data_IF_635937874063
#
_entry.id   IF_635937874063
#
_cell.length_a   1.000
_cell.length_b   1.000
_cell.length_c   1.000
_cell.angle_alpha   90.00
_cell.angle_beta   90.00
_cell.angle_gamma   90.00
#
_symmetry.space_group_name_H-M   'P 1'
#
loop_
_entity.id
_entity.type
_entity.pdbx_description
1 polymer ?
#
# COMPACT_ATOMS: atom_id res chain seq x y z
N UNK A 1 60.87 39.34 56.34
CA UNK A 1 60.61 37.91 55.85
C UNK A 1 58.61 37.49 56.30
N UNK A 2 57.64 37.02 55.47
CA UNK A 2 56.56 36.74 55.43
C UNK A 2 55.73 38.11 56.37
N UNK A 3 55.03 38.13 55.95
CA UNK A 3 53.78 37.66 54.47
C UNK A 3 52.48 37.84 55.34
N UNK A 4 51.80 39.23 54.38
CA UNK A 4 50.52 39.64 54.84
C UNK A 4 49.81 39.22 53.99
N UNK A 5 48.92 38.57 54.07
CA UNK A 5 47.14 38.40 53.90
C UNK A 5 45.92 37.97 54.57
N UNK A 6 45.20 39.00 55.01
CA UNK A 6 44.26 38.62 54.97
C UNK A 6 43.05 40.00 53.86
N UNK A 7 42.62 39.67 53.19
CA UNK A 7 41.55 40.05 52.33
C UNK A 7 40.74 39.28 50.97
N UNK A 8 39.70 39.50 51.84
CA UNK A 8 38.38 38.79 50.87
C UNK A 8 37.72 37.60 50.51
N UNK A 9 36.51 37.39 49.76
CA UNK A 9 35.45 38.04 50.30
C UNK A 9 34.12 37.32 50.15
N UNK A 10 33.15 37.12 50.88
CA UNK A 10 31.98 37.13 50.57
C UNK A 10 31.51 37.12 48.68
N UNK A 11 31.65 35.46 48.62
CA UNK A 11 30.47 35.62 47.57
C UNK A 11 30.19 34.19 46.70
N UNK A 12 28.80 33.53 46.33
CA UNK A 12 28.60 32.17 45.71
C UNK A 12 28.40 30.91 46.70
N UNK A 13 27.74 30.87 47.24
CA UNK A 13 26.79 29.76 47.54
C UNK A 13 25.36 29.92 47.01
N UNK A 14 24.75 28.72 45.75
CA UNK A 14 23.63 29.50 45.53
C UNK A 14 23.91 29.43 43.97
N UNK A 15 24.56 28.35 43.05
CA UNK A 15 23.77 27.51 42.31
C UNK A 15 23.64 26.34 41.73
N UNK A 16 23.78 25.33 42.49
CA UNK A 16 24.19 23.90 42.19
C UNK A 16 23.02 23.53 42.75
N UNK A 17 21.79 23.68 43.64
CA UNK A 17 20.23 23.40 43.74
C UNK A 17 19.72 23.16 42.48
N UNK A 18 19.88 24.44 41.56
CA UNK A 18 18.86 24.67 40.29
C UNK A 18 19.08 24.03 39.35
N UNK A 19 20.48 23.22 39.25
CA UNK A 19 21.20 22.34 38.18
C UNK A 19 20.94 20.87 38.67
N UNK A 20 20.47 20.44 39.98
CA UNK A 20 20.45 19.36 40.06
C UNK A 20 18.74 19.20 39.35
N UNK A 21 17.72 19.86 40.33
CA UNK A 21 16.36 20.00 39.37
C UNK A 21 16.03 20.54 38.29
N UNK A 22 16.98 20.38 37.33
CA UNK A 22 16.95 21.02 35.79
C UNK A 22 17.19 19.86 35.21
N UNK A 23 18.37 18.81 35.89
CA UNK A 23 18.39 17.40 35.25
C UNK A 23 17.73 16.79 35.21
N UNK A 24 16.75 16.54 36.40
CA UNK A 24 15.80 15.92 36.98
C UNK A 24 14.19 16.15 35.59
N UNK A 25 14.58 17.06 35.06
CA UNK A 25 13.38 17.31 33.84
C UNK A 25 13.48 16.85 32.27
N UNK A 26 14.35 16.40 32.27
CA UNK A 26 14.62 16.28 30.49
C UNK A 26 14.89 14.73 29.63
N UNK A 27 15.30 14.18 30.74
CA UNK A 27 15.49 12.40 29.94
C UNK A 27 14.74 11.67 30.51
N UNK A 28 13.73 11.53 31.14
CA UNK A 28 12.61 10.12 31.58
C UNK A 28 12.10 9.94 30.87
N UNK A 29 12.90 9.43 29.38
CA UNK A 29 12.48 8.51 28.06
C UNK A 29 13.98 7.32 28.00
N UNK A 30 13.85 6.59 29.58
CA UNK A 30 13.96 5.59 28.81
C UNK A 30 13.84 4.42 28.09
N UNK A 31 14.08 4.80 26.51
CA UNK A 31 13.43 3.57 25.27
C UNK A 31 13.94 2.67 25.75
N UNK A 32 13.19 1.73 26.54
CA UNK A 32 13.93 0.01 26.97
C UNK A 32 13.75 -0.09 25.32
N UNK A 33 14.50 -1.07 25.31
CA UNK A 33 14.97 -1.86 24.60
C UNK A 33 13.31 -2.74 24.10
N UNK A 34 13.19 -3.08 22.75
CA UNK A 34 11.35 -4.29 22.62
C UNK A 34 12.07 -5.51 23.38
N UNK A 35 13.13 -6.46 23.26
CA UNK A 35 13.40 -7.42 24.25
C UNK A 35 13.24 -6.91 25.77
N UNK A 36 13.81 -5.99 26.30
CA UNK A 36 13.37 -5.54 27.63
C UNK A 36 12.22 -5.76 27.62
N UNK A 37 11.38 -4.90 27.43
CA UNK A 37 9.91 -4.47 27.25
C UNK A 37 9.02 -6.05 27.34
N UNK A 38 9.33 -6.64 26.79
CA UNK A 38 9.25 -8.15 26.52
C UNK A 38 8.80 -9.05 27.65
N UNK A 39 10.07 -9.23 28.71
CA UNK A 39 10.86 -9.70 29.48
C UNK A 39 10.24 -8.92 30.57
N UNK A 40 9.67 -7.73 30.72
CA UNK A 40 9.02 -7.18 31.59
C UNK A 40 7.46 -7.60 31.53
N UNK A 41 6.99 -7.60 30.68
CA UNK A 41 5.52 -7.86 30.11
C UNK A 41 5.57 -9.72 30.72
N UNK A 42 6.22 -9.99 29.96
CA UNK A 42 6.21 -11.70 30.60
C UNK A 42 5.87 -12.32 31.74
N UNK A 43 6.88 -11.05 32.49
CA UNK A 43 7.00 -11.57 33.92
C UNK A 43 6.04 -11.06 34.13
N UNK A 44 5.40 -9.84 34.00
CA UNK A 44 3.95 -9.59 34.46
C UNK A 44 2.52 -10.30 34.35
N UNK A 45 2.73 -11.42 33.28
CA UNK A 45 2.31 -12.16 32.90
C UNK A 45 2.08 -13.37 33.56
N UNK A 46 3.29 -13.53 34.48
CA UNK A 46 3.60 -15.06 34.78
C UNK A 46 3.95 -15.88 33.82
N UNK A 47 4.23 -15.62 32.60
CA UNK A 47 4.71 -16.60 31.32
C UNK A 47 5.97 -16.22 31.03
N UNK A 48 7.06 -17.47 30.89
CA UNK A 48 8.37 -16.87 29.80
C UNK A 48 8.13 -15.73 28.69
N UNK A 49 9.21 -15.38 28.41
CA UNK A 49 9.55 -14.45 26.85
C UNK A 49 8.51 -14.97 25.71
N UNK A 50 8.95 -16.34 25.41
CA UNK A 50 8.32 -17.10 24.32
C UNK A 50 7.11 -17.36 24.84
N UNK A 51 6.44 -17.75 25.85
CA UNK A 51 4.77 -18.40 25.49
C UNK A 51 4.28 -17.02 25.26
N UNK A 52 4.78 -15.56 26.40
CA UNK A 52 4.07 -14.54 25.97
C UNK A 52 3.88 -14.40 24.65
N UNK A 53 5.32 -14.62 23.73
CA UNK A 53 4.94 -13.53 22.32
C UNK A 53 3.84 -14.60 21.74
N UNK A 54 4.35 -16.07 21.66
CA UNK A 54 3.06 -17.08 21.29
C UNK A 54 1.85 -16.43 21.41
N UNK A 55 1.34 -16.46 22.38
CA UNK A 55 -0.38 -15.62 22.75
C UNK A 55 -0.29 -14.26 21.77
N UNK A 56 0.57 -13.45 21.61
CA UNK A 56 0.14 -12.45 21.39
C UNK A 56 0.17 -12.84 19.65
N UNK A 57 0.81 -14.12 19.32
CA UNK A 57 1.48 -14.26 17.74
C UNK A 57 -0.43 -15.38 17.32
N UNK A 58 -0.80 -15.65 18.15
CA UNK A 58 -1.76 -16.33 17.82
C UNK A 58 -3.42 -15.49 17.40
N UNK A 59 -3.13 -14.46 18.31
CA UNK A 59 -4.46 -13.75 18.52
C UNK A 59 -4.08 -12.49 17.24
N UNK A 60 -2.79 -12.37 16.95
CA UNK A 60 -2.60 -11.74 15.44
C UNK A 60 -2.66 -12.45 14.55
N UNK A 61 -2.37 -13.56 14.22
CA UNK A 61 -3.02 -14.44 13.27
C UNK A 61 -4.36 -14.42 13.19
N UNK A 62 -5.02 -14.98 14.57
CA UNK A 62 -6.78 -14.79 14.32
C UNK A 62 -7.17 -13.22 13.81
N UNK A 63 -6.79 -12.13 14.40
CA UNK A 63 -7.17 -10.83 13.85
C UNK A 63 -7.10 -10.44 12.24
N UNK A 64 -5.37 -11.11 11.92
CA UNK A 64 -5.23 -10.51 10.24
C UNK A 64 -6.22 -11.83 9.41
N UNK A 65 -6.34 -12.67 9.99
CA UNK A 65 -7.70 -13.98 8.83
C UNK A 65 -9.12 -13.10 9.17
N UNK A 66 -9.32 -12.55 9.76
CA UNK A 66 -10.67 -11.96 10.22
C UNK A 66 -10.62 -10.43 8.88
N UNK A 67 -12.31 -10.05 9.14
CA UNK A 67 -12.52 -8.76 7.98
C UNK A 67 -12.22 -7.82 8.51
N UNK A 68 -11.59 -7.65 9.58
CA UNK A 68 -11.29 -6.34 10.35
C UNK A 68 -10.26 -5.37 10.13
N UNK A 69 -10.62 -3.77 9.77
CA UNK A 69 -9.55 -3.40 8.90
C UNK A 69 -9.31 -1.94 10.49
N UNK A 70 -8.16 -1.93 10.41
CA UNK A 70 -7.53 -0.94 11.47
C UNK A 70 -7.33 0.28 11.12
N UNK A 71 -7.37 1.80 11.58
CA UNK A 71 -7.44 2.63 11.16
C UNK A 71 -8.30 3.10 9.95
N UNK A 72 -7.69 4.09 8.62
CA UNK A 72 -7.40 4.23 7.74
C UNK A 72 -9.04 4.86 7.36
N UNK A 73 -9.91 5.52 8.28
CA UNK A 73 -11.38 5.87 8.02
C UNK A 73 -11.11 6.37 6.71
N UNK A 74 -10.51 7.54 6.79
CA UNK A 74 -11.17 8.24 5.95
C UNK A 74 -10.73 8.11 4.37
N UNK A 75 -9.15 7.23 4.22
CA UNK A 75 -9.27 6.58 3.37
C UNK A 75 -10.01 5.78 2.59
N UNK A 76 -10.30 4.74 3.20
CA UNK A 76 -11.96 4.14 3.02
C UNK A 76 -12.94 4.59 2.66
N UNK A 77 -13.76 5.44 3.37
CA UNK A 77 -14.51 6.59 3.22
C UNK A 77 -14.65 7.31 1.74
N UNK A 78 -12.96 7.68 1.34
CA UNK A 78 -12.45 8.63 0.27
C UNK A 78 -12.88 7.06 -0.85
N UNK A 79 -12.24 6.05 -0.67
CA UNK A 79 -12.30 5.00 -1.38
C UNK A 79 -13.97 4.99 -2.06
N UNK A 80 -14.39 4.50 -0.84
CA UNK A 80 -16.20 4.36 -1.15
C UNK A 80 -16.75 5.47 -1.88
N UNK A 81 -16.28 6.82 -1.83
CA UNK A 81 -16.88 7.71 -2.88
C UNK A 81 -16.74 7.71 -3.80
N UNK A 82 -14.92 7.63 -4.06
CA UNK A 82 -14.94 7.41 -5.21
C UNK A 82 -15.03 6.46 -6.38
N UNK A 83 -15.39 5.10 -5.83
CA UNK A 83 -16.05 3.86 -6.25
C UNK A 83 -17.26 4.82 -6.43
N UNK A 84 -18.28 5.54 -6.45
CA UNK A 84 -19.53 5.57 -6.67
C UNK A 84 -19.77 6.55 -7.84
N UNK A 85 -18.83 7.09 -8.46
CA UNK A 85 -18.44 7.73 -10.02
C UNK A 85 -17.70 7.50 -10.72
N UNK A 86 -17.77 7.94 -11.86
CA UNK A 86 -16.97 7.35 -13.39
C UNK A 86 -15.76 8.10 -13.25
N UNK A 87 -14.55 7.24 -13.06
CA UNK A 87 -13.28 7.81 -13.48
C UNK A 87 -12.09 6.71 -13.11
N UNK A 88 -10.98 7.60 -13.58
CA UNK A 88 -9.47 6.73 -13.26
C UNK A 88 -8.91 6.60 -12.16
N UNK A 89 -8.90 6.14 -10.88
CA UNK A 89 -8.40 6.21 -10.29
C UNK A 89 -6.65 5.19 -9.98
N UNK A 90 -5.63 5.47 -9.27
CA UNK A 90 -4.75 5.36 -8.98
C UNK A 90 -4.55 4.92 -7.31
N UNK A 91 -4.10 3.96 -6.80
CA UNK A 91 -3.91 4.05 -5.22
C UNK A 91 -2.70 3.39 -5.64
N UNK A 92 -1.72 3.75 -4.80
CA UNK A 92 -0.23 3.59 -4.26
C UNK A 92 -0.16 3.22 -3.43
N UNK A 93 0.66 2.76 -2.78
CA UNK A 93 1.33 2.50 -1.39
C UNK A 93 2.50 1.30 -1.32
N UNK A 94 3.12 1.72 -0.03
CA UNK A 94 4.28 0.27 -0.09
C UNK A 94 3.45 -1.18 0.26
N UNK A 95 4.13 -2.54 0.08
CA UNK A 95 3.86 -3.58 0.19
C UNK A 95 3.54 -3.47 1.75
N UNK A 96 2.33 -4.36 2.16
CA UNK A 96 1.67 -4.81 3.01
C UNK A 96 0.93 -3.36 3.80
N UNK A 97 0.67 -2.56 3.04
CA UNK A 97 0.30 -1.63 4.02
C UNK A 97 -1.48 -1.73 3.55
N UNK A 98 -1.67 -3.07 3.62
CA UNK A 98 -3.19 -3.48 3.67
C UNK A 98 -4.10 -3.02 2.80
N UNK A 99 -3.52 -2.52 1.69
CA UNK A 99 -4.30 -2.30 0.32
C UNK A 99 -5.60 -3.17 -0.01
N UNK A 100 -5.34 -4.12 -0.25
CA UNK A 100 -6.04 -5.36 -0.64
C UNK A 100 -7.04 -5.30 0.07
N UNK A 101 -6.71 -5.50 1.46
CA UNK A 101 -7.71 -6.01 2.77
C UNK A 101 -8.52 -4.91 3.02
N UNK A 102 -8.35 -3.99 2.84
CA UNK A 102 -9.19 -2.36 2.84
C UNK A 102 -10.30 -2.80 1.42
N UNK A 103 -10.19 -2.95 -0.31
CA UNK A 103 -10.45 -3.29 -0.63
C UNK A 103 -11.46 -4.07 -0.82
N UNK A 104 -10.74 -5.30 -0.14
CA UNK A 104 -11.72 -6.36 0.37
C UNK A 104 -13.04 -6.04 0.79
N UNK A 105 -12.65 -5.81 2.18
CA UNK A 105 -13.75 -4.84 3.02
C UNK A 105 -14.48 -3.84 2.18
N UNK A 106 -14.50 -3.49 1.36
CA UNK A 106 -15.37 -2.29 0.84
C UNK A 106 -16.09 -3.20 -0.04
N UNK A 107 -15.13 -4.21 -0.85
CA UNK A 107 -16.07 -5.12 -1.44
C UNK A 107 -17.14 -5.80 -1.27
N UNK A 108 -17.07 -6.43 -0.10
CA UNK A 108 -17.93 -6.96 0.66
C UNK A 108 -19.04 -6.29 1.40
N UNK A 109 -18.71 -5.11 2.33
CA UNK A 109 -19.65 -4.80 2.58
C UNK A 109 -20.62 -3.79 1.91
N UNK A 110 -20.34 -3.26 0.53
CA UNK A 110 -20.86 -2.41 -0.04
C UNK A 110 -21.46 -2.76 -0.98
N UNK A 111 -20.66 -3.87 -1.71
CA UNK A 111 -21.44 -4.61 -3.58
C UNK A 111 -22.29 -6.13 -3.07
N UNK A 112 -23.26 -6.36 -2.95
CA UNK A 112 -23.81 -7.03 -3.44
C UNK A 112 -23.58 -7.82 -4.88
N UNK A 113 -23.79 -9.53 -4.48
CA UNK A 113 -23.83 -10.51 -6.31
C UNK A 113 -24.24 -9.58 -7.10
N UNK A 114 -25.34 -9.09 -7.03
CA UNK A 114 -25.64 -8.08 -8.18
C UNK A 114 -25.46 -6.80 -8.78
N UNK A 115 -24.46 -6.10 -7.72
CA UNK A 115 -23.90 -5.18 -8.24
C UNK A 115 -22.86 -5.46 -9.42
N UNK A 116 -22.73 -4.31 -10.69
CA UNK A 116 -21.08 -4.27 -11.46
C UNK A 116 -19.88 -4.04 -10.87
N UNK A 117 -19.82 -4.95 -10.23
CA UNK A 117 -18.29 -5.33 -9.83
C UNK A 117 -17.76 -6.30 -10.38
N UNK A 118 -16.28 -5.47 -10.63
CA UNK A 118 -15.33 -7.02 -11.08
C UNK A 118 -14.13 -6.55 -10.01
N UNK A 119 -13.46 -7.31 -9.66
CA UNK A 119 -11.99 -7.46 -8.44
C UNK A 119 -11.54 -8.47 -9.00
N UNK A 120 -10.31 -7.95 -9.51
CA UNK A 120 -9.17 -8.56 -9.76
C UNK A 120 -7.91 -8.70 -9.12
N UNK A 121 -7.17 -9.93 -8.81
CA UNK A 121 -6.55 -10.05 -7.97
C UNK A 121 -5.11 -10.91 -9.01
N UNK A 122 -4.14 -9.47 -9.29
CA UNK A 122 -2.93 -9.88 -10.18
C UNK A 122 -2.24 -10.77 -9.55
N UNK A 123 -2.04 -10.92 -8.15
CA UNK A 123 -1.05 -11.99 -7.35
C UNK A 123 -1.13 -12.93 -7.69
N UNK A 124 -2.82 -13.13 -7.57
CA UNK A 124 -3.27 -14.79 -7.42
C UNK A 124 -4.17 -14.74 -9.08
N UNK A 125 -3.93 -14.66 -10.22
CA UNK A 125 -4.66 -14.27 -11.17
C UNK A 125 -5.71 -15.50 -11.27
N UNK A 126 -6.95 -15.23 -11.98
CA UNK A 126 -7.98 -16.07 -12.00
C UNK A 126 -7.59 -17.39 -13.18
N UNK A 127 -6.80 -16.99 -13.85
CA UNK A 127 -5.90 -17.90 -14.84
C UNK A 127 -5.08 -18.20 -14.55
N UNK A 128 -4.16 -19.16 -14.08
CA UNK A 128 -2.97 -18.92 -13.85
C UNK A 128 -1.65 -19.15 -14.68
N UNK A 129 -0.96 -17.77 -14.59
CA UNK A 129 0.24 -17.40 -15.28
C UNK A 129 -0.35 -16.87 -16.00
N UNK A 130 -1.68 -16.23 -16.52
CA UNK A 130 -1.76 -14.98 -17.32
C UNK A 130 -1.76 -13.98 -16.65
N UNK A 131 -0.88 -12.56 -17.19
CA UNK A 131 -0.70 -11.16 -16.83
C UNK A 131 -1.34 -10.24 -17.53
N UNK A 132 -2.59 -10.67 -18.84
CA UNK A 132 -4.06 -9.99 -19.37
C UNK A 132 -4.76 -9.80 -18.71
N UNK A 133 -5.03 -8.55 -17.74
CA UNK A 133 -5.85 -8.07 -17.15
C UNK A 133 -7.58 -7.83 -17.75
N UNK A 134 -7.49 -8.04 -19.18
CA UNK A 134 -8.50 -8.03 -19.77
C UNK A 134 -9.28 -9.52 -19.55
N UNK A 135 -8.48 -10.87 -19.91
CA UNK A 135 -8.37 -12.17 -19.81
C UNK A 135 -9.39 -12.55 -18.68
N UNK A 136 -8.18 -11.93 -17.12
CA UNK A 136 -8.70 -12.34 -16.16
C UNK A 136 -10.00 -11.31 -15.79
N UNK A 137 -10.69 -10.39 -16.26
CA UNK A 137 -11.65 -10.05 -15.69
C UNK A 137 -13.01 -10.79 -16.45
N UNK A 138 -12.56 -11.26 -17.37
CA UNK A 138 -13.56 -12.10 -18.13
C UNK A 138 -13.82 -13.17 -17.17
N UNK A 139 -12.32 -13.97 -16.39
CA UNK A 139 -12.47 -15.17 -15.70
C UNK A 139 -13.47 -14.91 -14.43
N UNK A 140 -13.17 -13.35 -13.86
CA UNK A 140 -13.55 -13.07 -12.50
C UNK A 140 -14.89 -13.13 -12.84
N UNK A 141 -15.54 -12.62 -13.78
CA UNK A 141 -16.70 -12.67 -13.97
C UNK A 141 -17.18 -13.95 -14.03
N UNK A 142 -17.30 -15.12 -14.79
CA UNK A 142 -17.91 -16.52 -14.79
C UNK A 142 -17.58 -16.94 -13.60
N UNK A 143 -17.31 -16.24 -12.42
CA UNK A 143 -16.87 -16.67 -11.37
C UNK A 143 -17.80 -16.02 -10.39
N UNK A 144 -18.14 -15.17 -10.73
CA UNK A 144 -19.03 -14.15 -9.77
C UNK A 144 -20.25 -14.44 -9.80
N UNK A 145 -21.00 -14.18 -11.44
CA UNK A 145 -22.16 -14.17 -11.91
C UNK A 145 -22.54 -15.61 -12.44
N UNK A 146 -23.09 -16.56 -11.32
CA UNK A 146 -24.12 -17.57 -12.03
C UNK A 146 -25.51 -18.04 -12.31
N UNK A 147 -26.09 -18.64 -12.92
CA UNK A 147 -27.30 -17.90 -13.23
C UNK A 147 -28.68 -17.93 -12.16
N UNK A 148 -28.40 -18.54 -11.03
CA UNK A 148 -28.71 -18.13 -10.19
C UNK A 148 -28.70 -16.45 -9.37
N UNK A 149 -27.50 -15.60 -9.55
CA UNK A 149 -27.23 -15.16 -9.07
C UNK A 149 -26.79 -13.58 -10.38
N UNK A 150 -27.54 -13.82 -11.42
CA UNK A 150 -27.05 -13.24 -12.95
C UNK A 150 -27.74 -12.00 -12.09
N UNK A 151 -27.45 -10.60 -12.40
CA UNK A 151 -28.57 -9.24 -12.82
C UNK A 151 -29.28 -9.21 -14.33
N UNK A 152 -29.81 -8.94 -13.91
CA UNK A 152 -31.29 -8.88 -15.02
C UNK A 152 -30.64 -7.57 -15.78
N UNK A 153 -29.81 -6.85 -15.35
CA UNK A 153 -28.77 -5.98 -16.29
C UNK A 153 -28.26 -6.35 -17.15
N UNK A 154 -27.71 -7.62 -17.05
CA UNK A 154 -26.43 -8.22 -17.50
C UNK A 154 -26.80 -8.92 -18.37
N UNK A 155 -28.17 -9.72 -18.61
CA UNK A 155 -28.91 -10.17 -19.52
C UNK A 155 -28.54 -9.52 -21.44
N UNK A 156 -28.74 -8.44 -21.34
CA UNK A 156 -28.60 -7.95 -22.73
C UNK A 156 -27.06 -7.96 -23.31
N UNK A 157 -26.15 -8.47 -22.36
CA UNK A 157 -24.76 -9.21 -23.02
C UNK A 157 -24.80 -10.16 -23.37
N UNK A 158 -25.78 -10.85 -22.61
CA UNK A 158 -25.69 -12.22 -22.58
C UNK A 158 -26.47 -12.50 -24.32
N UNK A 159 -27.53 -11.75 -24.30
CA UNK A 159 -28.42 -12.57 -25.62
C UNK A 159 -27.84 -11.34 -27.00
N UNK A 160 -26.63 -10.36 -26.93
CA UNK A 160 -25.76 -10.10 -27.66
C UNK A 160 -24.99 -10.99 -28.31
N UNK A 161 -24.45 -12.18 -27.07
CA UNK A 161 -23.44 -13.52 -27.43
C UNK A 161 -24.54 -14.34 -28.18
N UNK A 162 -25.75 -14.27 -28.13
CA UNK A 162 -26.16 -15.67 -28.61
C UNK A 162 -27.06 -15.47 -30.60
N UNK A 163 -26.70 -14.47 -30.86
CA UNK A 163 -26.47 -14.04 -32.02
C UNK A 163 -25.63 -14.93 -33.09
N UNK A 164 -23.84 -15.45 -32.22
CA UNK A 164 -22.81 -15.82 -32.52
C UNK A 164 -22.99 -17.33 -32.70
N UNK A 165 -23.92 -18.02 -31.90
CA UNK A 165 -23.91 -19.30 -31.50
C UNK A 165 -25.28 -19.79 -32.96
N UNK A 166 -25.30 -20.15 -34.12
CA UNK A 166 -26.13 -20.77 -35.21
C UNK A 166 -26.95 -22.09 -34.63
N UNK A 167 -25.97 -22.92 -33.70
CA UNK A 167 -26.65 -24.41 -33.24
C UNK A 167 -26.55 -24.72 -32.02
N UNK A 168 -27.52 -24.23 -31.63
CA UNK A 168 -27.94 -24.82 -29.89
C UNK A 168 -29.47 -24.81 -30.39
N UNK A 169 -29.97 -24.38 -31.51
CA UNK A 169 -31.86 -24.80 -31.74
C UNK A 169 -31.93 -25.93 -32.24
N UNK A 170 -31.42 -26.83 -32.88
CA UNK A 170 -31.76 -28.25 -33.17
C UNK A 170 -31.04 -29.77 -33.07
N UNK A 171 -30.84 -29.59 -31.15
CA UNK A 171 -30.26 -30.93 -30.79
C UNK A 171 -31.46 -31.21 -29.96
N UNK A 172 -32.59 -32.10 -30.68
CA UNK A 172 -33.40 -32.93 -29.96
C UNK A 172 -34.26 -32.59 -29.04
N UNK A 173 -35.69 -31.76 -29.47
CA UNK A 173 -36.43 -32.17 -29.07
C UNK A 173 -36.92 -33.50 -29.22
N UNK A 174 -36.69 -34.37 -28.82
CA UNK A 174 -37.52 -35.59 -29.14
C UNK A 174 -37.63 -36.36 -27.97
N UNK A 175 -38.88 -35.92 -27.36
CA UNK A 175 -39.96 -36.97 -26.64
C UNK A 175 -39.80 -38.43 -26.07
N UNK A 176 -39.21 -38.90 -25.25
CA UNK A 176 -39.32 -40.08 -24.31
C UNK A 176 -38.93 -39.60 -22.93
N UNK A 177 -39.99 -40.36 -22.12
CA UNK A 177 -40.38 -40.58 -21.25
C UNK A 177 -38.73 -41.44 -20.44
N UNK A 178 -39.00 -40.37 -18.95
CA UNK A 178 -38.04 -40.90 -18.40
C UNK A 178 -37.34 -39.64 -17.42
N UNK A 179 -38.15 -39.78 -15.71
CA UNK A 179 -37.65 -38.25 -14.99
C UNK A 179 -36.66 -38.66 -14.73
N UNK A 180 -35.66 -38.35 -15.48
CA UNK A 180 -34.36 -37.89 -14.81
C UNK A 180 -33.63 -37.50 -15.89
N UNK A 181 -33.64 -36.16 -15.59
CA UNK A 181 -32.55 -35.25 -16.30
C UNK A 181 -32.94 -33.24 -16.85
N UNK A 182 -33.91 -33.07 -15.68
CA UNK A 182 -33.17 -31.52 -15.71
C UNK A 182 -32.78 -31.02 -15.44
N UNK A 183 -32.11 -31.41 -14.02
CA UNK A 183 -30.77 -30.98 -13.43
C UNK A 183 -29.28 -31.04 -14.49
N UNK A 184 -29.45 -32.51 -15.64
CA UNK A 184 -28.18 -31.69 -16.96
C UNK A 184 -28.46 -31.72 -17.83
N UNK A 185 -29.88 -31.04 -18.39
CA UNK A 185 -30.01 -30.26 -19.40
C UNK A 185 -30.15 -28.84 -18.71
N UNK A 186 -30.48 -28.57 -17.32
CA UNK A 186 -30.16 -27.32 -16.85
C UNK A 186 -28.78 -27.06 -16.14
N UNK A 187 -28.15 -27.93 -15.98
CA UNK A 187 -26.50 -27.97 -15.96
C UNK A 187 -26.00 -27.51 -17.43
N UNK A 188 -26.38 -27.87 -18.70
CA UNK A 188 -25.71 -27.81 -19.84
C UNK A 188 -26.45 -26.75 -20.55
N UNK A 189 -27.37 -26.45 -20.29
CA UNK A 189 -27.95 -24.78 -20.70
C UNK A 189 -27.40 -23.66 -19.68
N UNK A 190 -27.00 -23.70 -18.38
CA UNK A 190 -26.11 -22.72 -17.72
C UNK A 190 -24.61 -22.59 -18.51
N UNK A 191 -24.36 -24.30 -18.44
CA UNK A 191 -22.91 -23.76 -19.06
C UNK A 191 -22.74 -23.17 -20.63
N UNK A 192 -23.76 -23.38 -21.28
CA UNK A 192 -24.50 -22.51 -22.04
C UNK A 192 -24.09 -21.00 -21.99
N UNK A 193 -25.07 -20.76 -21.06
CA UNK A 193 -25.49 -19.34 -20.33
C UNK A 193 -23.84 -18.37 -20.18
N UNK A 194 -23.04 -19.39 -19.23
CA UNK A 194 -21.69 -18.96 -19.09
C UNK A 194 -21.20 -18.79 -19.94
N UNK A 195 -21.12 -20.22 -20.95
CA UNK A 195 -20.26 -19.81 -21.76
C UNK A 195 -20.83 -18.90 -23.29
N UNK A 196 -22.04 -18.23 -22.89
CA UNK A 196 -22.42 -17.13 -24.04
C UNK A 196 -21.42 -15.75 -23.39
N UNK A 197 -21.48 -15.90 -22.15
CA UNK A 197 -20.38 -14.79 -21.28
C UNK A 197 -18.93 -15.06 -21.86
N UNK A 198 -18.74 -16.35 -22.27
CA UNK A 198 -17.31 -16.46 -22.78
C UNK A 198 -17.67 -16.92 -24.40
N UNK A 199 -18.22 -16.16 -25.21
CA UNK A 199 -18.84 -16.31 -26.59
C UNK A 199 -17.83 -14.78 -27.05
N UNK A 200 -17.61 -14.18 -26.32
CA UNK A 200 -16.92 -12.64 -26.48
C UNK A 200 -15.99 -12.92 -26.65
N UNK A 201 -15.38 -13.60 -28.15
CA UNK A 201 -14.10 -14.06 -29.01
C UNK A 201 -12.64 -13.39 -27.94
N UNK A 202 -13.03 -11.59 -27.84
CA UNK A 202 -12.32 -10.82 -27.25
C UNK A 202 -12.50 -10.06 -26.27
N UNK A 203 -11.56 -11.07 -24.80
CA UNK A 203 -11.92 -9.60 -23.64
C UNK A 203 -12.10 -8.14 -23.60
N UNK A 204 -11.10 -7.60 -24.81
CA UNK A 204 -11.88 -6.08 -24.82
C UNK A 204 -13.23 -6.50 -24.58
N UNK A 205 -13.92 -6.83 -25.72
CA UNK A 205 -15.40 -6.36 -25.52
C UNK A 205 -16.23 -6.97 -24.96
N UNK A 206 -16.05 -7.26 -23.84
CA UNK A 206 -16.68 -8.65 -22.83
C UNK A 206 -16.42 -7.10 -22.01
N UNK A 207 -15.81 -6.31 -21.81
CA UNK A 207 -15.43 -5.47 -20.67
C UNK A 207 -16.48 -4.08 -21.38
N UNK A 208 -16.66 -3.96 -22.92
CA UNK A 208 -16.61 -2.92 -23.09
C UNK A 208 -18.76 -3.13 -23.17
N UNK A 209 -19.09 -4.52 -23.39
CA UNK A 209 -20.24 -4.56 -23.37
C UNK A 209 -21.02 -4.36 -21.79
N UNK A 210 -20.14 -4.85 -20.89
CA UNK A 210 -20.10 -5.50 -19.06
C UNK A 210 -20.76 -3.73 -18.45
N UNK A 211 -19.90 -2.58 -19.34
CA UNK A 211 -20.35 -1.41 -18.54
C UNK A 211 -20.91 -0.80 -19.74
N UNK A 212 -21.38 -1.01 -20.81
CA UNK A 212 -22.34 -0.28 -21.50
C UNK A 212 -23.72 -0.88 -21.04
N UNK A 213 -24.20 -2.10 -20.74
CA UNK A 213 -25.09 -3.14 -20.14
C UNK A 213 -25.53 -2.01 -18.37
N UNK A 214 -23.96 -2.11 -17.59
CA UNK A 214 -24.81 -1.78 -16.19
C UNK A 214 -24.79 -0.13 -16.72
N UNK A 215 -24.22 0.77 -17.48
CA UNK A 215 -25.01 2.20 -17.85
C UNK A 215 -26.16 2.54 -18.30
N UNK A 216 -26.79 1.72 -18.76
CA UNK A 216 -27.82 1.45 -19.23
C UNK A 216 -29.01 1.53 -18.63
N UNK A 217 -28.62 1.07 -17.88
CA UNK A 217 -29.58 0.08 -16.08
C UNK A 217 -29.32 1.86 -15.03
N UNK A 218 -28.24 2.53 -15.35
CA UNK A 218 -28.02 3.84 -14.39
C UNK A 218 -26.88 3.60 -12.97
N UNK A 219 -26.52 2.20 -13.43
CA UNK A 219 -25.48 1.89 -12.99
C UNK A 219 -24.13 2.09 -12.94
N UNK A 220 -23.35 2.57 -12.25
CA UNK A 220 -21.71 2.88 -12.21
C UNK A 220 -21.16 1.66 -12.20
N UNK A 221 -20.88 0.77 -12.81
CA UNK A 221 -19.76 -0.17 -13.33
C UNK A 221 -18.27 0.22 -12.66
N UNK A 222 -18.16 -0.59 -11.78
CA UNK A 222 -16.77 -0.75 -10.66
C UNK A 222 -15.56 -1.70 -10.93
N UNK A 223 -14.35 -1.47 -11.92
CA UNK A 223 -13.67 -2.25 -11.83
C UNK A 223 -12.38 -1.79 -11.28
N UNK A 224 -11.73 -3.19 -10.71
CA UNK A 224 -10.88 -3.07 -9.48
C UNK A 224 -9.74 -4.10 -9.95
N UNK A 225 -8.83 -3.80 -9.73
CA UNK A 225 -7.02 -3.97 -10.50
C UNK A 225 -6.55 -3.99 -9.39
N UNK A 226 -6.41 -4.78 -8.37
CA UNK A 226 -5.26 -5.51 -7.23
C UNK A 226 -3.84 -5.63 -7.98
N UNK A 227 -2.94 -4.71 -7.21
CA UNK A 227 -1.58 -5.48 -8.36
C UNK A 227 -1.44 -5.32 -9.60
N UNK A 228 -2.19 -4.40 -10.14
CA UNK A 228 -1.75 -3.74 -11.31
C UNK A 228 -0.20 -3.69 -11.64
N UNK A 229 0.37 -3.47 -11.04
CA UNK A 229 1.90 -3.54 -11.87
C UNK A 229 2.33 -5.27 -12.20
N UNK A 230 1.58 -5.88 -12.18
CA UNK A 230 1.95 -7.34 -12.71
C UNK A 230 0.71 -7.12 -14.46
N UNK A 231 0.18 -6.42 -14.23
CA UNK A 231 -0.59 -6.09 -15.69
C UNK A 231 0.48 -5.40 -16.50
N UNK A 232 0.84 -4.24 -15.78
CA UNK A 232 1.18 -2.71 -16.40
C UNK A 232 2.58 -3.21 -16.11
N UNK A 233 3.26 -4.30 -16.61
CA UNK A 233 4.97 -3.73 -16.86
C UNK A 233 5.46 -3.16 -17.32
N UNK A 234 6.39 -2.30 -17.14
CA UNK A 234 7.51 -1.61 -17.54
C UNK A 234 8.49 -2.08 -18.58
N UNK A 235 8.42 -3.51 -19.04
CA UNK A 235 9.12 -3.92 -19.62
C UNK A 235 9.41 -4.35 -21.03
N UNK A 236 10.05 -4.98 -22.19
CA UNK A 236 10.45 -4.75 -23.29
C UNK A 236 9.39 -5.60 -24.52
N UNK A 237 9.21 -6.42 -23.60
CA UNK A 237 8.06 -7.76 -24.23
C UNK A 237 7.03 -7.12 -25.24
N UNK A 238 7.70 -7.42 -25.81
CA UNK A 238 6.63 -6.56 -27.21
C UNK A 238 4.97 -6.88 -26.89
N UNK A 239 4.73 -8.21 -27.16
CA UNK A 239 3.12 -8.73 -26.82
C UNK A 239 2.47 -8.32 -25.56
N UNK A 240 3.10 -8.74 -24.13
CA UNK A 240 2.99 -8.04 -23.24
C UNK A 240 2.59 -6.77 -23.12
N UNK A 241 2.96 -5.76 -23.61
CA UNK A 241 2.95 -4.55 -23.90
C UNK A 241 2.38 -4.21 -24.61
N UNK A 242 1.46 -4.73 -25.50
CA UNK A 242 1.01 -4.36 -26.57
C UNK A 242 -0.75 -4.84 -25.83
N UNK A 243 -0.93 -5.92 -24.90
CA UNK A 243 -1.90 -5.95 -24.30
C UNK A 243 -2.37 -5.08 -22.93
N UNK A 244 -0.99 -5.02 -22.14
CA UNK A 244 -1.10 -3.89 -21.21
C UNK A 244 -1.40 -2.41 -21.93
N UNK A 245 -1.17 -1.97 -23.12
CA UNK A 245 -1.67 -0.72 -23.88
C UNK A 245 -3.00 -0.73 -24.10
N UNK A 246 -3.18 -2.16 -24.55
CA UNK A 246 -4.88 -1.87 -25.16
C UNK A 246 -5.60 -2.14 -24.02
N UNK A 247 -5.63 -2.65 -23.01
CA UNK A 247 -6.14 -2.54 -21.68
C UNK A 247 -6.28 -1.31 -21.08
N UNK A 248 -4.91 -0.43 -20.72
CA UNK A 248 -5.10 0.91 -20.64
C UNK A 248 -5.83 2.00 -20.96
N UNK A 249 -5.84 1.68 -22.81
CA UNK A 249 -6.69 2.42 -23.34
C UNK A 249 -7.98 2.25 -23.05
N UNK A 250 -8.57 1.01 -23.38
CA UNK A 250 -10.26 0.62 -22.80
C UNK A 250 -10.65 1.04 -21.33
N UNK A 251 -9.53 1.21 -20.45
CA UNK A 251 -9.81 1.72 -19.22
C UNK A 251 -10.36 3.27 -19.39
N UNK A 252 -9.14 3.89 -19.65
CA UNK A 252 -9.12 5.67 -20.45
C UNK A 252 -11.15 5.92 -20.96
N UNK A 253 -10.55 4.90 -22.26
CA UNK A 253 -12.11 5.16 -22.45
C UNK A 253 -13.19 5.32 -21.91
N UNK A 254 -13.25 3.75 -21.34
CA UNK A 254 -14.73 3.75 -20.53
C UNK A 254 -14.86 4.85 -19.57
N UNK A 255 -13.52 5.15 -18.82
CA UNK A 255 -13.97 6.01 -17.37
C UNK A 255 -13.41 7.44 -17.57
N UNK A 256 -12.93 8.02 -18.51
CA UNK A 256 -12.77 9.40 -18.18
C UNK A 256 -13.18 9.49 -19.69
N UNK A 257 -13.28 9.28 -20.76
CA UNK A 257 -13.55 10.08 -21.73
C UNK A 257 -15.10 9.48 -22.26
N UNK A 258 -15.59 8.60 -22.26
CA UNK A 258 -17.08 8.30 -21.85
C UNK A 258 -17.63 8.49 -20.74
N UNK A 259 -17.17 8.45 -19.45
CA UNK A 259 -17.63 8.92 -18.00
C UNK A 259 -18.54 7.72 -17.56
N UNK A 260 -18.45 6.16 -18.22
CA UNK A 260 -19.15 5.28 -17.76
C UNK A 260 -19.05 4.53 -16.66
N UNK A 261 -17.44 4.57 -16.59
CA UNK A 261 -17.08 3.26 -15.58
C UNK A 261 -15.95 3.90 -14.14
N UNK A 262 -16.06 3.43 -13.11
CA UNK A 262 -14.61 3.70 -12.36
C UNK A 262 -13.75 2.62 -12.48
N UNK A 263 -13.03 2.44 -12.99
CA UNK A 263 -11.65 1.72 -12.64
C UNK A 263 -10.72 2.13 -11.90
N UNK A 264 -10.08 1.13 -10.87
CA UNK A 264 -9.31 1.44 -9.85
C UNK A 264 -7.96 0.72 -9.97
N UNK A 265 -7.36 1.53 -10.31
CA UNK A 265 -5.77 0.32 -10.57
C UNK A 265 -4.77 0.26 -9.28
N UNK A 266 -4.23 -0.36 -8.54
CA UNK A 266 -3.89 -0.82 -7.34
C UNK A 266 -2.55 -1.21 -7.18
N UNK A 267 -1.42 -0.66 -6.77
CA UNK A 267 -0.42 -1.12 -7.16
C UNK A 267 0.84 -0.76 -5.54
N UNK A 268 1.56 -1.66 -5.59
CA UNK A 268 2.51 -1.44 -4.20
C UNK A 268 3.84 -0.81 -4.54
N UNK A 269 4.25 -0.49 -5.61
CA UNK A 269 5.47 -0.06 -6.31
C UNK A 269 4.64 1.89 -6.10
N UNK A 270 5.54 2.62 -5.56
CA UNK A 270 5.70 4.10 -5.85
C UNK A 270 5.27 4.61 -7.07
N UNK A 271 6.48 4.04 -8.38
CA UNK A 271 7.29 3.76 -9.26
C UNK A 271 5.75 3.59 -10.53
N UNK A 272 4.74 3.18 -9.56
CA UNK A 272 3.65 2.64 -10.85
C UNK A 272 3.49 3.76 -11.39
N UNK A 273 2.92 5.07 -11.06
CA UNK A 273 2.95 5.87 -11.82
C UNK A 273 3.64 6.59 -12.98
N UNK A 274 4.59 6.49 -13.33
CA UNK A 274 5.51 7.22 -14.24
C UNK A 274 5.76 5.90 -15.15
N UNK A 275 5.55 4.50 -14.64
CA UNK A 275 5.69 3.40 -15.95
C UNK A 275 4.10 3.50 -16.34
N UNK A 276 2.58 3.68 -15.77
CA UNK A 276 1.67 4.19 -16.70
C UNK A 276 1.47 5.42 -17.66
N UNK A 277 2.27 6.46 -16.90
CA UNK A 277 2.62 7.20 -18.11
C UNK A 277 3.59 7.07 -19.25
N UNK A 278 4.42 6.23 -19.47
CA UNK A 278 5.40 5.83 -20.02
C UNK A 278 4.47 4.72 -21.25
N UNK A 279 3.76 4.20 -20.40
CA UNK A 279 2.88 3.15 -21.26
C UNK A 279 1.69 3.59 -22.39
N UNK A 280 1.97 4.82 -22.76
CA UNK A 280 1.01 5.89 -23.66
C UNK A 280 0.92 7.41 -23.72
N UNK A 281 2.22 7.74 -24.20
CA UNK A 281 2.77 9.07 -24.84
C UNK A 281 1.92 10.22 -23.83
N UNK A 282 1.87 10.79 -23.06
CA UNK A 282 2.07 11.93 -22.89
C UNK A 282 0.37 12.36 -22.77
N UNK A 283 -0.42 12.10 -22.39
CA UNK A 283 -2.07 12.75 -22.41
C UNK A 283 -3.23 12.70 -21.10
N UNK A 284 -2.22 11.85 -19.57
CA UNK A 284 -3.08 11.56 -18.79
C UNK A 284 -2.46 12.39 -17.49
N UNK A 285 -2.77 13.68 -17.80
CA UNK A 285 -2.43 14.85 -17.07
C UNK A 285 -3.47 14.85 -15.62
N UNK A 286 -4.43 14.05 -15.45
CA UNK A 286 -5.65 13.95 -14.63
C UNK A 286 -5.55 12.56 -13.92
N UNK A 287 -4.88 11.76 -13.70
CA UNK A 287 -4.59 10.50 -12.86
C UNK A 287 -5.19 10.61 -11.81
N UNK A 288 -6.13 10.57 -11.09
CA UNK A 288 -6.43 10.66 -9.38
C UNK A 288 -5.38 9.90 -8.94
N UNK A 289 -4.20 9.80 -8.14
CA UNK A 289 -3.55 9.75 -7.53
C UNK A 289 -3.60 9.68 -6.06
N UNK A 290 -3.80 8.20 -5.61
CA UNK A 290 -4.48 8.25 -4.09
C UNK A 290 -3.21 7.38 -3.13
N UNK A 291 -2.62 8.16 -2.57
CA UNK A 291 -1.66 7.54 -1.65
C UNK A 291 -2.51 6.63 -0.27
N UNK A 292 -2.01 5.20 -0.58
CA UNK A 292 -2.42 4.88 0.70
C UNK A 292 -1.72 4.85 2.05
N UNK A 293 -2.51 5.23 3.15
CA UNK A 293 -1.53 5.45 4.42
C UNK A 293 -1.47 4.35 4.82
N UNK A 294 -0.47 4.35 6.16
CA UNK A 294 -0.24 3.14 7.08
C UNK A 294 -1.25 3.47 8.06
N UNK A 295 -1.39 2.80 9.13
CA UNK A 295 -2.43 2.80 10.19
C UNK A 295 -2.03 3.78 11.24
N UNK A 296 -2.65 4.80 11.32
CA UNK A 296 -2.21 5.75 12.05
C UNK A 296 -2.33 5.22 13.64
N UNK A 297 -1.12 5.99 14.22
CA UNK A 297 -0.93 5.98 15.60
C UNK A 297 -1.66 5.11 16.54
N UNK A 298 -3.07 5.96 16.77
CA UNK A 298 -3.82 5.76 18.04
C UNK A 298 -4.51 4.45 17.40
N UNK A 299 -5.26 4.31 16.11
CA UNK A 299 -5.53 3.47 15.82
C UNK A 299 -4.74 1.72 15.50
N UNK A 300 -3.81 2.27 15.31
CA UNK A 300 -2.13 0.99 15.31
C UNK A 300 -2.13 0.50 17.18
N UNK A 301 -1.71 1.19 17.73
CA UNK A 301 -1.77 0.91 19.14
C UNK A 301 -2.65 0.62 19.62
N UNK A 302 -3.91 0.68 19.34
CA UNK A 302 -5.66 0.55 19.91
C UNK A 302 -5.35 -1.28 19.62
N UNK A 303 -5.41 -1.59 18.15
CA UNK A 303 -5.32 -3.07 17.49
C UNK A 303 -4.33 -3.81 18.15
N UNK A 304 -3.02 -3.09 18.40
CA UNK A 304 -1.89 -3.73 18.90
C UNK A 304 -2.21 -4.22 20.49
N UNK A 305 -2.81 -3.42 21.05
CA UNK A 305 -3.48 -3.76 22.76
C UNK A 305 -4.52 -4.64 22.95
N UNK A 306 -5.68 -4.07 21.96
CA UNK A 306 -7.14 -4.60 21.93
C UNK A 306 -7.17 -6.22 21.56
N UNK A 307 -6.60 -6.57 19.90
CA UNK A 307 -6.46 -7.14 19.39
C UNK A 307 -5.67 -8.12 19.54
N UNK A 308 -4.08 -7.69 19.42
CA UNK A 308 -3.24 -8.64 19.78
C UNK A 308 -3.17 -9.00 21.19
N UNK A 309 -3.52 -8.26 21.99
CA UNK A 309 -3.20 -8.33 23.08
C UNK A 309 -1.95 -7.74 24.07
N UNK A 310 -0.93 -7.09 23.01
CA UNK A 310 -0.19 -6.08 23.60
C UNK A 310 -0.14 -5.17 25.03
N UNK A 311 0.94 -5.51 25.72
CA UNK A 311 0.76 -4.39 26.54
C UNK A 311 1.23 -3.09 26.22
N UNK A 312 0.64 -1.78 26.91
CA UNK A 312 0.93 -0.60 26.07
C UNK A 312 2.07 -0.09 25.40
N UNK A 313 2.76 -0.28 26.73
CA UNK A 313 4.54 0.54 26.61
C UNK A 313 5.10 -0.66 25.55
N UNK A 314 4.79 -2.14 24.82
CA UNK A 314 5.23 -2.27 24.12
C UNK A 314 4.10 -2.20 22.60
N UNK A 315 3.10 -1.85 22.85
CA UNK A 315 2.44 -1.36 21.08
C UNK A 315 3.37 -0.25 21.07
N UNK A 316 3.29 0.57 21.82
CA UNK A 316 4.28 1.91 21.46
C UNK A 316 5.47 1.83 20.89
N UNK A 317 6.57 1.03 21.70
CA UNK A 317 7.26 0.71 21.26
C UNK A 317 7.73 -0.14 19.86
N UNK A 318 6.38 -1.06 19.59
CA UNK A 318 6.47 -1.13 17.77
C UNK A 318 6.08 -0.31 16.94
N UNK A 319 4.79 0.47 17.65
CA UNK A 319 4.98 1.62 16.55
C UNK A 319 6.02 2.69 16.41
N UNK A 320 6.75 2.88 17.29
CA UNK A 320 8.15 3.88 17.27
C UNK A 320 8.73 2.80 16.17
N UNK A 321 9.09 1.60 16.41
CA UNK A 321 9.86 1.03 15.62
C UNK A 321 9.21 0.53 14.07
N UNK A 322 8.38 0.29 14.13
CA UNK A 322 7.88 -0.29 12.36
C UNK A 322 6.69 0.66 12.14
N UNK A 323 6.50 1.52 12.46
CA UNK A 323 5.40 2.43 12.29
C UNK A 323 4.02 1.88 12.26
N UNK A 324 3.00 2.44 11.11
CA UNK A 324 2.07 1.70 10.85
C UNK A 324 1.87 0.31 9.91
N UNK A 325 3.08 -0.43 9.87
CA UNK A 325 2.77 -1.55 8.83
C UNK A 325 2.67 -2.64 9.82
N UNK A 326 1.61 -3.53 9.55
CA UNK A 326 1.13 -4.23 10.18
C UNK A 326 1.94 -5.59 10.14
N UNK A 327 2.30 -5.89 8.93
CA UNK A 327 3.21 -7.05 8.17
C UNK A 327 4.57 -7.19 9.00
N UNK A 328 5.47 -5.60 9.48
CA UNK A 328 6.57 -5.71 9.58
C UNK A 328 6.52 -5.86 11.45
N UNK A 329 5.40 -5.35 12.23
CA UNK A 329 5.10 -5.48 13.67
C UNK A 329 4.79 -7.21 13.62
N UNK A 330 4.27 -8.09 12.55
CA UNK A 330 3.83 -9.41 12.71
C UNK A 330 5.37 -10.11 12.60
N UNK A 331 6.03 -9.52 11.57
CA UNK A 331 7.53 -10.10 11.53
C UNK A 331 8.40 -10.21 12.54
N UNK A 332 8.63 -8.92 13.47
CA UNK A 332 9.29 -8.42 14.78
C UNK A 332 8.67 -9.53 15.48
N UNK A 333 7.56 -9.76 15.73
CA UNK A 333 6.82 -10.42 16.82
C UNK A 333 6.74 -12.03 16.43
N UNK A 334 6.85 -12.52 15.47
CA UNK A 334 7.97 -14.06 14.88
C UNK A 334 9.33 -14.37 15.45
N UNK A 335 9.84 -12.72 14.93
CA UNK A 335 11.63 -13.38 15.12
C UNK A 335 11.58 -13.23 16.46
N UNK A 336 11.16 -12.27 16.98
CA UNK A 336 11.52 -12.40 18.99
C UNK A 336 10.64 -13.27 19.44
N UNK A 337 9.75 -14.40 18.95
CA UNK A 337 9.07 -15.29 19.25
C UNK A 337 10.17 -16.74 19.23
N UNK A 338 11.33 -16.13 18.21
CA UNK A 338 11.83 -17.71 17.64
C UNK A 338 13.34 -17.45 18.40
N UNK A 339 13.54 -16.34 18.80
CA UNK A 339 14.94 -15.78 19.26
C UNK A 339 14.52 -16.24 20.52
N UNK A 340 13.55 -15.83 21.30
CA UNK A 340 13.21 -16.03 22.96
C UNK A 340 13.09 -17.41 22.88
N UNK A 341 12.73 -18.17 22.19
CA UNK A 341 12.84 -19.83 22.30
C UNK A 341 14.45 -20.72 22.07
N UNK A 342 15.17 -19.60 21.53
CA UNK A 342 16.56 -20.12 21.48
C UNK A 342 17.39 -19.67 22.72
N UNK A 343 17.37 -18.57 23.36
CA UNK A 343 17.71 -18.55 24.54
C UNK A 343 17.26 -16.96 25.19
N UNK A 344 18.18 -16.44 26.46
CA UNK A 344 17.60 -15.54 26.75
C UNK A 344 18.66 -14.31 26.26
N UNK A 345 19.55 -14.79 25.72
CA UNK A 345 20.01 -13.68 24.70
C UNK A 345 19.36 -13.55 23.85
N UNK A 346 18.91 -12.40 23.32
CA UNK A 346 18.20 -11.75 21.90
C UNK A 346 18.98 -10.62 21.28
N UNK A 347 18.84 -11.41 20.72
CA UNK A 347 19.94 -10.23 19.59
C UNK A 347 18.72 -9.60 18.03
N UNK A 348 18.09 -8.88 18.88
CA UNK A 348 16.90 -8.34 18.08
C UNK A 348 17.31 -6.75 17.82
N UNK A 349 17.57 -6.67 16.24
CA UNK A 349 17.30 -5.83 15.22
C UNK A 349 16.67 -4.97 14.81
N UNK A 350 15.67 -4.03 15.12
CA UNK A 350 14.68 -3.94 14.39
C UNK A 350 14.57 -3.18 13.04
N UNK A 351 16.24 -2.96 12.48
CA UNK A 351 16.09 -2.41 11.27
C UNK A 351 16.70 -3.70 10.30
N UNK A 352 17.46 -4.70 10.79
CA UNK A 352 17.21 -5.60 10.08
C UNK A 352 16.30 -6.31 9.15
N UNK A 353 15.02 -6.10 10.11
CA UNK A 353 13.85 -6.91 9.61
C UNK A 353 13.44 -6.02 8.13
N UNK A 354 14.40 -5.30 7.73
CA UNK A 354 14.66 -4.82 6.45
C UNK A 354 15.11 -4.89 5.73
N UNK A 355 15.00 -5.85 4.42
CA UNK A 355 15.97 -5.85 3.24
C UNK A 355 16.30 -4.27 2.69
N UNK A 356 17.01 -3.30 3.37
CA UNK A 356 17.46 -2.25 2.70
C UNK A 356 18.25 -1.93 1.58
N UNK A 357 18.68 -3.58 0.99
CA UNK A 357 19.49 -2.90 -0.22
C UNK A 357 19.50 -1.89 -1.16
N UNK A 358 20.48 -1.11 -1.64
CA UNK A 358 20.41 -0.25 -2.55
C UNK A 358 20.32 1.16 -1.39
N UNK A 359 19.93 1.35 -0.43
CA UNK A 359 19.82 2.57 0.64
C UNK A 359 21.14 3.07 0.74
N UNK A 360 22.34 2.55 1.43
CA UNK A 360 23.63 2.50 1.18
C UNK A 360 24.22 3.22 -0.23
N UNK A 361 24.19 3.00 -1.07
CA UNK A 361 24.42 3.48 -2.91
C UNK A 361 23.93 4.98 -2.66
N UNK A 362 22.53 4.99 -2.42
CA UNK A 362 21.33 6.49 -2.56
C UNK A 362 22.16 7.31 -1.57
N UNK A 363 22.67 6.70 -0.44
CA UNK A 363 23.23 7.64 0.54
C UNK A 363 24.66 8.57 0.41
N UNK A 364 25.15 7.56 -0.57
CA UNK A 364 26.29 8.10 -0.93
C UNK A 364 27.05 8.93 -1.57
N UNK A 365 25.67 9.00 -2.48
CA UNK A 365 25.65 10.15 -4.20
C UNK A 365 24.89 11.37 -3.61
N UNK A 366 25.72 12.11 -3.75
CA UNK A 366 25.20 13.90 -3.19
C UNK A 366 23.86 14.19 -3.39
N UNK A 367 23.39 14.19 -4.22
CA UNK A 367 22.21 14.60 -4.67
C UNK A 367 20.95 14.07 -4.04
N UNK A 368 20.70 12.57 -4.03
CA UNK A 368 20.47 12.08 -3.65
C UNK A 368 20.18 11.78 -2.13
N UNK A 369 21.04 11.83 -1.48
CA UNK A 369 21.70 12.49 -0.30
C UNK A 369 20.99 13.48 0.78
N UNK A 370 20.96 14.45 -0.44
CA UNK A 370 20.24 15.60 0.00
C UNK A 370 18.51 15.24 0.32
N UNK A 371 18.19 14.74 -0.59
CA UNK A 371 16.71 14.73 -0.95
C UNK A 371 16.32 14.10 0.38
N UNK A 372 17.31 12.55 1.04
CA UNK A 372 17.06 11.82 2.11
C UNK A 372 17.23 12.59 3.39
N UNK A 373 18.03 13.57 3.82
CA UNK A 373 18.03 14.32 4.49
C UNK A 373 16.67 15.23 5.01
N UNK A 374 16.80 15.64 3.79
CA UNK A 374 15.44 16.60 3.52
C UNK A 374 13.93 15.92 4.26
N UNK A 375 14.04 14.50 3.80
CA UNK A 375 12.63 13.38 4.03
C UNK A 375 13.33 12.84 5.62
N UNK A 376 14.14 13.14 6.29
CA UNK A 376 14.77 12.74 7.87
C UNK A 376 13.76 13.66 8.16
N UNK A 377 14.53 14.82 7.90
CA UNK A 377 14.01 16.01 9.00
C UNK A 377 12.34 16.64 9.00
N UNK A 378 11.72 16.75 7.28
CA UNK A 378 10.92 17.29 7.51
C UNK A 378 9.78 16.29 7.21
N UNK A 379 9.92 15.34 6.64
CA UNK A 379 9.16 14.14 5.58
C UNK A 379 8.89 14.08 4.72
N UNK A 380 9.28 15.06 4.07
CA UNK A 380 9.52 15.17 2.60
C UNK A 380 10.75 16.01 2.16
N UNK A 381 10.81 16.03 0.62
CA UNK A 381 11.48 16.51 -0.05
C UNK A 381 11.33 17.45 -1.35
N UNK A 382 11.32 18.67 -1.29
CA UNK A 382 10.99 19.20 -2.73
C UNK A 382 11.91 18.68 -4.10
N UNK A 383 11.07 18.65 -4.97
CA UNK A 383 11.55 18.30 -6.66
C UNK A 383 11.71 19.31 -7.63
N UNK A 384 12.79 19.61 -8.15
CA UNK A 384 12.59 21.39 -8.63
C UNK A 384 11.90 20.92 -9.84
N UNK A 385 11.42 22.25 -10.40
CA UNK A 385 10.80 21.79 -11.90
C UNK A 385 11.71 22.33 -13.23
N UNK A 386 11.59 21.23 -14.01
CA UNK A 386 12.23 21.45 -15.42
C UNK A 386 11.39 21.25 -16.39
N UNK A 387 12.53 22.07 -17.59
CA UNK A 387 11.25 21.95 -18.64
C UNK A 387 11.22 20.40 -18.92
N UNK A 388 10.23 20.15 -20.22
CA UNK A 388 9.24 18.81 -20.08
C UNK A 388 10.59 17.89 -21.14
N UNK A 389 11.71 18.97 -21.36
CA UNK A 389 12.92 17.80 -22.72
C UNK A 389 14.02 17.78 -21.60
N UNK A 390 14.42 18.16 -20.98
CA UNK A 390 15.77 17.83 -20.14
C UNK A 390 15.50 17.86 -18.33
N UNK A 391 15.73 16.45 -17.80
CA UNK A 391 15.61 16.04 -16.81
C UNK A 391 16.27 17.21 -15.91
N UNK A 392 15.79 17.89 -14.53
CA UNK A 392 16.80 18.15 -13.67
C UNK A 392 17.76 17.08 -12.80
N UNK A 393 18.93 17.42 -12.20
CA UNK A 393 19.43 16.93 -11.23
C UNK A 393 18.65 16.01 -9.99
N UNK A 394 17.87 17.07 -10.02
CA UNK A 394 16.99 16.79 -8.55
C UNK A 394 16.06 15.89 -9.14
N UNK A 395 15.11 15.82 -10.29
CA UNK A 395 14.69 14.58 -10.69
C UNK A 395 15.49 13.66 -11.13
N UNK A 396 16.56 13.61 -11.69
CA UNK A 396 17.29 12.22 -11.62
C UNK A 396 17.20 11.45 -10.20
N UNK A 397 17.91 12.29 -9.06
CA UNK A 397 18.19 11.66 -7.82
C UNK A 397 16.66 11.13 -6.97
N UNK A 398 15.62 11.95 -7.38
CA UNK A 398 14.27 11.61 -7.10
C UNK A 398 13.86 10.41 -7.31
N UNK A 399 14.28 9.80 -8.91
CA UNK A 399 14.32 9.30 -9.58
C UNK A 399 15.21 7.64 -9.05
N UNK A 400 16.10 7.75 -8.47
CA UNK A 400 16.86 6.64 -8.12
C UNK A 400 16.48 6.14 -6.76
N UNK A 401 16.03 7.29 -6.03
CA UNK A 401 14.86 6.65 -4.61
C UNK A 401 13.79 5.99 -4.52
N UNK A 402 13.00 5.90 -6.27
CA UNK A 402 11.85 5.66 -6.24
C UNK A 402 12.23 4.74 -6.84
N UNK A 403 12.71 4.23 -7.81
CA UNK A 403 13.33 2.98 -8.51
C UNK A 403 13.56 1.85 -7.44
N UNK A 404 14.10 1.88 -6.05
CA UNK A 404 14.46 1.23 -5.42
C UNK A 404 13.38 1.16 -3.85
N UNK A 405 12.40 1.97 -4.36
CA UNK A 405 10.82 2.47 -3.46
C UNK A 405 11.27 2.90 -2.17
N UNK A 406 12.40 3.71 -1.77
CA UNK A 406 12.35 4.17 -0.82
C UNK A 406 12.03 5.22 -0.67
N UNK A 407 11.12 5.91 -1.72
CA UNK A 407 10.62 7.08 -1.79
C UNK A 407 9.29 6.82 -2.73
N UNK A 408 8.40 7.69 -2.81
CA UNK A 408 7.08 8.32 -3.47
C UNK A 408 7.15 9.49 -4.63
N UNK A 409 7.50 9.74 -5.57
CA UNK A 409 7.16 11.18 -6.44
C UNK A 409 5.48 11.80 -6.12
N UNK A 410 5.01 12.78 -5.32
CA UNK A 410 3.38 12.98 -5.73
C UNK A 410 3.55 14.54 -6.15
N UNK A 411 2.49 14.31 -6.95
CA UNK A 411 2.02 16.38 -7.21
C UNK A 411 0.74 16.66 -6.14
N UNK A 412 0.91 18.24 -6.61
CA UNK A 412 -0.13 18.81 -6.19
C UNK A 412 -1.75 18.50 -6.46
N UNK A 413 -1.91 17.78 -7.33
CA UNK A 413 -3.28 17.02 -7.48
C UNK A 413 -3.40 15.77 -6.48
N UNK A 414 -2.49 15.03 -6.48
CA UNK A 414 -2.11 13.76 -5.49
C UNK A 414 -3.33 13.79 -4.41
N UNK A 415 -3.98 12.79 -3.82
CA UNK A 415 -4.63 12.92 -2.63
C UNK A 415 -3.86 12.13 -1.45
N UNK A 416 -3.67 12.61 -0.19
CA UNK A 416 -2.76 12.24 0.82
C UNK A 416 -4.01 11.82 1.83
N UNK A 417 -3.76 11.08 2.37
CA UNK A 417 -3.96 10.92 4.20
C UNK A 417 -3.28 11.17 5.00
N UNK A 418 -4.00 10.78 6.50
CA UNK A 418 -3.12 11.04 8.05
C UNK A 418 -2.34 12.20 8.05
N UNK A 419 -1.22 11.41 8.45
CA UNK A 419 0.10 12.67 8.62
C UNK A 419 0.53 13.40 7.31
N UNK A 420 0.53 12.50 6.10
CA UNK A 420 0.79 12.95 4.91
C UNK A 420 -0.42 14.23 4.56
N UNK A 421 -1.56 14.00 4.38
CA UNK A 421 -2.62 15.28 4.11
C UNK A 421 -2.50 16.27 5.51
N UNK A 422 -2.15 16.26 6.34
CA UNK A 422 -1.74 17.38 7.18
C UNK A 422 -0.74 18.27 7.06
N UNK A 423 0.28 17.64 5.91
CA UNK A 423 1.96 18.23 6.13
C UNK A 423 1.72 18.74 4.40
N UNK A 424 0.34 18.34 3.32
CA UNK A 424 0.61 18.90 2.12
C UNK A 424 0.29 20.17 2.06
N UNK A 425 -0.45 20.92 2.75
CA UNK A 425 -0.10 22.51 2.64
C UNK A 425 1.85 22.79 2.98
N UNK A 426 2.56 22.23 3.69
CA UNK A 426 3.76 22.87 3.71
C UNK A 426 4.40 22.49 2.41
N UNK A 427 3.96 21.31 2.06
CA UNK A 427 5.09 20.56 1.03
C UNK A 427 4.82 21.30 -0.55
N UNK A 428 3.59 22.17 -0.78
CA UNK A 428 3.36 22.98 -1.78
C UNK A 428 3.11 24.80 -1.34
N UNK A 429 3.85 24.62 -0.22
CA UNK A 429 3.41 26.46 0.09
C UNK A 429 4.46 27.10 -0.74
N UNK A 430 5.29 26.46 -1.27
CA UNK A 430 6.01 27.48 -2.51
C UNK A 430 5.31 27.14 -4.11
N UNK A 431 4.93 27.82 -4.26
CA UNK A 431 4.14 28.06 -6.05
C UNK A 431 5.01 27.04 -6.79
N UNK A 432 6.37 27.33 -6.87
CA UNK A 432 7.15 26.55 -8.24
C UNK A 432 7.15 25.41 -7.60
N UNK A 433 7.01 24.57 -6.65
CA UNK A 433 7.19 23.37 -6.34
C UNK A 433 6.34 22.30 -7.24
N UNK A 434 6.11 22.05 -7.88
CA UNK A 434 5.61 21.24 -8.83
C UNK A 434 5.14 19.64 -8.25
N UNK A 435 6.22 18.80 -7.21
CA UNK A 435 6.18 17.70 -7.20
C UNK A 435 7.11 17.33 -5.67
N UNK A 436 7.03 16.97 -4.77
CA UNK A 436 7.44 16.30 -4.09
C UNK A 436 8.02 14.89 -3.88
N UNK A 437 9.26 14.18 -2.75
CA UNK A 437 9.44 13.30 -2.84
C UNK A 437 9.06 13.22 -1.03
N UNK A 438 7.94 11.94 -1.23
CA UNK A 438 7.83 11.01 0.13
C UNK A 438 8.53 10.29 0.56
N UNK A 439 8.88 9.96 1.89
CA UNK A 439 9.20 8.37 2.39
C UNK A 439 8.00 7.54 2.40
N UNK A 440 8.26 6.03 1.85
CA UNK A 440 7.37 5.31 1.83
C UNK A 440 6.50 4.73 2.74
N UNK A 441 7.06 4.75 3.59
CA UNK A 441 6.68 4.33 5.08
C UNK A 441 7.54 5.45 6.25
N UNK A 442 6.71 5.60 7.17
CA UNK A 442 7.52 6.11 8.78
C UNK A 442 8.35 5.12 9.24
N UNK A 443 8.47 3.84 9.07
CA UNK A 443 9.64 3.17 9.32
C UNK A 443 10.85 3.70 8.24
N UNK A 444 10.44 3.91 6.98
CA UNK A 444 11.38 4.03 6.31
C UNK A 444 12.03 5.06 6.06
N UNK A 445 11.21 6.65 6.58
CA UNK A 445 11.80 7.82 6.90
C UNK A 445 13.02 7.57 8.31
N UNK A 446 12.59 6.51 9.52
CA UNK A 446 13.61 6.43 10.36
C UNK A 446 15.09 5.38 9.59
N UNK A 447 14.76 4.41 8.95
CA UNK A 447 15.83 4.18 8.19
C UNK A 447 16.60 5.13 7.01
N UNK A 448 16.02 6.18 6.68
CA UNK A 448 16.37 7.24 6.51
C UNK A 448 17.61 8.19 7.04
N UNK A 449 16.74 8.35 8.07
CA UNK A 449 17.16 9.36 9.29
C UNK A 449 18.57 8.73 10.23
N UNK A 450 18.74 7.19 10.01
CA UNK A 450 20.07 6.96 10.86
C UNK A 450 20.85 6.29 10.07
N UNK A 451 20.97 6.17 8.65
CA UNK A 451 21.79 6.55 7.61
C UNK A 451 22.44 7.32 7.35
N UNK A 452 21.46 8.68 7.25
CA UNK A 452 22.00 9.94 6.72
C UNK A 452 23.03 10.41 8.12
N UNK A 453 22.48 10.06 9.49
CA UNK A 453 23.50 10.40 11.17
C UNK A 453 24.31 9.41 10.74
N UNK A 454 24.62 8.39 10.38
CA UNK A 454 25.53 7.29 10.30
C UNK A 454 26.90 8.05 9.13
N UNK A 455 26.81 8.16 8.13
CA UNK A 455 27.62 8.53 7.09
C UNK A 455 28.21 10.29 7.72
N UNK A 456 27.21 10.81 8.69
CA UNK A 456 27.41 12.25 9.03
C UNK A 456 28.90 12.29 9.81
N UNK A 457 28.67 11.12 11.29
CA UNK A 457 29.40 10.67 12.09
C UNK A 457 30.60 10.00 11.63
N UNK A 458 30.66 9.13 10.70
CA UNK A 458 31.96 8.91 9.58
C UNK A 458 32.34 9.75 8.83
N UNK A 459 32.37 10.81 8.27
CA UNK A 459 32.70 12.60 7.82
C UNK A 459 33.14 13.01 8.92
N UNK A 460 32.60 13.60 9.61
CA UNK A 460 32.70 14.46 10.91
C UNK A 460 34.43 13.57 11.92
N UNK A 461 34.15 12.15 12.65
CA UNK A 461 35.45 11.16 12.94
C UNK A 461 36.90 11.12 11.66
N UNK A 462 36.51 11.27 10.18
CA UNK A 462 37.29 11.06 9.54
C UNK A 462 38.55 12.88 9.30
N UNK A 463 37.35 13.45 9.24
CA UNK A 463 37.93 14.76 9.52
C UNK A 463 38.91 15.53 10.60
N UNK A 464 38.23 14.99 11.80
CA UNK A 464 38.77 14.90 12.88
C UNK A 464 40.25 14.34 13.08
N UNK A 465 40.52 12.90 12.60
CA UNK A 465 42.16 12.16 11.71
C UNK A 465 42.69 12.68 11.53
N UNK A 466 42.10 13.81 10.10
CA UNK A 466 43.15 14.59 9.64
C UNK A 466 43.64 15.60 10.35
N UNK A 467 43.19 15.96 11.27
CA UNK A 467 43.77 17.17 11.76
C UNK A 467 44.41 17.20 12.99
N UNK A 468 44.67 15.85 13.35
CA UNK A 468 46.00 15.34 14.28
C UNK A 468 47.28 14.75 13.36
#
# INVERSE_FOLDING_TARGET
>A
MVGIDRARPFQRAVPLLLFAVCIAGLSHLQAFSIPELVRQSAQKAQKTPSEFLESIEERALEWRRGSEVAGRKDFTTFLEKVMNKPGLHMVIGGKSLGKSKVLQCISTAKFQPQDPLLLVDMRRPPLTGSTDVLECLQEVAKKRWTEDTMPAWLEPVIEGTKQFFPSLSKAEMRESDQGLKVAAVVAAVAAAAVAATAGVKKPTRFVEEFVAAASADRLTPVIIIDEASIAFPGGNGNGKKAAAEAALALFVAISKQQEQACVVLVASEYAFPDRIEQLGRGKYDSLNIIVAPEVEEVAMIEMLTTKWGMPEDLAKAFYDNFGGDIFLCSQALSQLTVEFSLGDEVDFDSYYMWDNFGLDDLVMDNLTRQHMENMAKKGWSPIEGGDAMTETPSQSAAREIVKVNFGAVIGRKTRLFGHLGSLKKQMFEDVTTQQVLIPTTQCMRKCIQKMVEAVKQKEEGASRQESY
#
